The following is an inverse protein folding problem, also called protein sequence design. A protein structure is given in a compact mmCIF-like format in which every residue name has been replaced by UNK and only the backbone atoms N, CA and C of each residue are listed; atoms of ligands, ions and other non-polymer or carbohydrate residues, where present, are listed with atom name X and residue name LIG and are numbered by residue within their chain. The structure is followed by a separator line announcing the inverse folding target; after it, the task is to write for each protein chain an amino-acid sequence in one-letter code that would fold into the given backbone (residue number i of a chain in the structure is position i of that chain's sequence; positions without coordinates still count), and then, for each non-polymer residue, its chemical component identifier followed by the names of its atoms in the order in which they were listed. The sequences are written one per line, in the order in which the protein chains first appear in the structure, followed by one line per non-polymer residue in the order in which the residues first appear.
data_IF_706324532669
#
_entry.id   IF_706324532669
#
_cell.length_a   1.000
_cell.length_b   1.000
_cell.length_c   1.000
_cell.angle_alpha   90.00
_cell.angle_beta   90.00
_cell.angle_gamma   90.00
#
_symmetry.space_group_name_H-M   'P 1'
#
loop_
_entity.id
_entity.type
_entity.pdbx_description
1 polymer ?
#
# COMPACT_ATOMS: atom_id res chain seq x y z
N UNK A 1 -8.58 -17.72 11.77
CA UNK A 1 -7.77 -17.66 11.78
C UNK A 1 -7.64 -17.72 10.73
N UNK A 2 -6.90 -16.37 10.10
CA UNK A 2 -6.41 -16.63 8.74
C UNK A 2 -5.22 -17.82 8.63
N UNK A 3 -5.20 -18.68 8.21
CA UNK A 3 -3.85 -19.35 7.24
C UNK A 3 -3.02 -18.43 6.74
N UNK A 4 -1.86 -17.83 7.33
CA UNK A 4 -0.87 -16.94 7.08
C UNK A 4 -0.73 -17.84 5.44
N UNK A 5 0.21 -18.55 5.58
CA UNK A 5 0.34 -19.28 4.47
C UNK A 5 -0.22 -18.66 3.05
N UNK A 6 -1.67 -19.03 3.06
CA UNK A 6 -2.50 -18.82 2.11
C UNK A 6 -2.07 -17.57 1.61
N UNK A 7 -1.96 -16.36 2.70
CA UNK A 7 -1.77 -14.80 1.99
C UNK A 7 -0.60 -14.85 1.37
N UNK A 8 0.67 -15.50 1.62
CA UNK A 8 1.81 -15.19 1.18
C UNK A 8 1.92 -16.02 -0.02
N UNK A 9 1.39 -16.87 -0.44
CA UNK A 9 1.03 -17.53 -1.83
C UNK A 9 0.73 -16.63 -2.71
N UNK A 10 -0.54 -15.96 -2.01
CA UNK A 10 -1.44 -14.98 -3.40
C UNK A 10 -0.50 -14.00 -3.42
N UNK A 11 0.34 -13.60 -2.17
CA UNK A 11 1.06 -12.20 -2.65
C UNK A 11 2.02 -12.63 -3.58
N UNK A 12 2.62 -13.80 -3.42
CA UNK A 12 3.52 -14.91 -4.61
C UNK A 12 3.00 -14.60 -5.86
N UNK A 13 2.11 -15.38 -6.33
CA UNK A 13 1.22 -15.55 -7.58
C UNK A 13 1.05 -13.93 -8.15
N UNK A 14 0.43 -13.10 -7.36
CA UNK A 14 0.12 -11.61 -7.80
C UNK A 14 1.64 -10.94 -8.14
N UNK A 15 3.04 -10.97 -7.77
CA UNK A 15 3.90 -10.88 -7.84
C UNK A 15 4.68 -11.23 -8.84
N UNK A 16 4.25 -12.30 -9.30
CA UNK A 16 4.64 -13.18 -10.49
C UNK A 16 3.72 -13.11 -11.84
N UNK A 17 3.13 -11.77 -11.69
CA UNK A 17 2.20 -11.05 -12.64
C UNK A 17 0.99 -12.34 -12.93
N UNK A 18 0.54 -12.54 -12.33
CA UNK A 18 -1.09 -13.75 -11.83
C UNK A 18 -2.09 -13.22 -11.56
N UNK A 19 -1.80 -11.39 -11.83
CA UNK A 19 -3.22 -10.77 -11.12
C UNK A 19 -4.29 -11.02 -12.07
N UNK A 20 -3.99 -11.06 -13.48
CA UNK A 20 -5.27 -11.25 -13.96
C UNK A 20 -6.08 -12.68 -13.96
N UNK A 21 -5.66 -13.62 -13.48
CA UNK A 21 -5.87 -15.26 -13.37
C UNK A 21 -6.87 -15.44 -12.00
N UNK A 22 -7.96 -16.02 -12.24
CA UNK A 22 -8.71 -15.90 -10.82
C UNK A 22 -7.89 -16.61 -9.57
N UNK A 23 -7.71 -16.00 -8.71
CA UNK A 23 -6.79 -16.61 -7.29
C UNK A 23 -7.30 -17.91 -7.38
N UNK A 24 -8.67 -18.68 -7.40
CA UNK A 24 -8.72 -20.22 -6.95
C UNK A 24 -7.84 -20.91 -8.53
N UNK A 25 -7.06 -20.14 -9.27
CA UNK A 25 -6.11 -21.04 -9.99
C UNK A 25 -4.88 -20.99 -9.40
N UNK A 26 -4.72 -20.71 -8.16
CA UNK A 26 -3.47 -20.34 -7.28
C UNK A 26 -2.77 -21.90 -7.49
N UNK A 27 -3.79 -22.76 -6.50
CA UNK A 27 -3.29 -24.47 -6.76
C UNK A 27 -2.43 -24.66 -8.13
N UNK A 28 -3.06 -24.59 -9.29
CA UNK A 28 -3.05 -24.94 -10.81
C UNK A 28 -1.51 -24.39 -11.11
N UNK A 29 -1.34 -22.94 -9.92
CA UNK A 29 -0.37 -21.91 -10.94
C UNK A 29 0.87 -22.38 -9.86
N UNK A 30 0.84 -23.12 -8.82
CA UNK A 30 1.60 -23.54 -8.08
C UNK A 30 2.34 -25.19 -8.40
N UNK A 31 1.15 -25.86 -8.72
CA UNK A 31 1.55 -26.94 -9.54
C UNK A 31 2.36 -26.87 -10.66
N UNK A 32 2.45 -25.73 -11.60
CA UNK A 32 2.90 -25.31 -13.02
C UNK A 32 4.67 -24.94 -12.49
N UNK A 33 4.56 -24.17 -11.25
CA UNK A 33 5.41 -23.47 -11.16
C UNK A 33 6.85 -24.81 -10.08
N UNK A 34 5.98 -25.80 -9.33
CA UNK A 34 6.61 -26.37 -8.88
C UNK A 34 7.03 -27.99 -9.86
N UNK A 35 6.83 -27.79 -11.29
CA UNK A 35 7.28 -28.73 -11.90
C UNK A 35 7.75 -28.49 -13.05
N UNK A 36 8.47 -26.94 -13.00
CA UNK A 36 9.37 -26.44 -14.08
C UNK A 36 11.07 -26.30 -12.79
N UNK A 37 12.00 -27.32 -12.58
CA UNK A 37 13.17 -26.86 -12.02
C UNK A 37 14.08 -25.90 -12.37
N UNK A 38 13.85 -25.12 -13.53
CA UNK A 38 14.65 -24.45 -13.97
C UNK A 38 14.14 -22.91 -13.56
N UNK A 39 12.71 -22.52 -13.71
CA UNK A 39 12.34 -21.37 -13.27
C UNK A 39 12.16 -21.42 -11.29
N UNK A 40 12.31 -22.58 -10.58
CA UNK A 40 12.48 -22.66 -9.15
C UNK A 40 13.39 -22.26 -8.81
N UNK A 41 14.52 -22.99 -9.98
CA UNK A 41 16.35 -22.67 -9.51
C UNK A 41 16.35 -20.78 -9.68
N UNK A 42 15.73 -20.38 -11.01
CA UNK A 42 16.29 -19.00 -10.54
C UNK A 42 15.23 -18.21 -9.92
N UNK A 43 14.48 -18.24 -9.27
CA UNK A 43 13.74 -18.11 -8.29
C UNK A 43 14.47 -18.13 -7.12
N UNK A 44 15.14 -19.04 -6.83
CA UNK A 44 15.71 -19.36 -5.18
C UNK A 44 17.47 -18.28 -5.56
N UNK A 45 17.54 -18.21 -6.51
CA UNK A 45 19.03 -17.05 -6.76
C UNK A 45 18.53 -15.75 -6.93
N UNK A 46 17.42 -15.48 -7.63
CA UNK A 46 16.74 -14.09 -7.12
C UNK A 46 16.84 -13.83 -5.83
N UNK A 47 15.49 -14.64 -4.94
CA UNK A 47 15.46 -14.44 -3.11
C UNK A 47 16.80 -14.29 -2.94
N UNK A 48 17.65 -15.04 -3.04
CA UNK A 48 19.05 -14.92 -2.33
C UNK A 48 19.20 -13.60 -2.83
N UNK A 49 19.51 -13.31 -3.78
CA UNK A 49 19.86 -11.33 -3.94
C UNK A 49 19.11 -10.14 -3.27
N UNK A 50 17.73 -10.39 -3.20
CA UNK A 50 16.56 -9.82 -2.66
C UNK A 50 16.82 -9.58 -0.94
N UNK A 51 17.52 -11.20 -0.66
CA UNK A 51 17.49 -10.99 1.16
C UNK A 51 18.97 -10.40 1.57
N UNK A 52 20.08 -10.85 0.81
CA UNK A 52 20.87 -9.65 0.87
C UNK A 52 20.62 -8.36 0.65
N UNK A 53 19.97 -7.70 -0.85
CA UNK A 53 19.81 -6.65 -0.54
C UNK A 53 18.60 -5.69 0.55
N UNK A 54 17.93 -6.51 1.48
CA UNK A 54 17.27 -6.08 2.55
C UNK A 54 17.79 -5.60 3.41
N UNK A 55 17.42 -4.21 3.25
CA UNK A 55 18.36 -3.22 4.56
C UNK A 55 17.57 -2.50 5.24
N UNK A 56 15.81 -3.03 5.53
CA UNK A 56 15.06 -2.03 6.49
C UNK A 56 14.66 -3.28 7.38
N UNK A 57 14.67 -3.30 8.69
CA UNK A 57 13.80 -3.90 9.61
C UNK A 57 12.49 -3.36 9.66
N UNK A 58 11.61 -4.86 9.36
CA UNK A 58 9.80 -4.80 9.10
C UNK A 58 9.21 -5.22 10.39
N UNK A 59 7.83 -4.73 10.49
CA UNK A 59 7.18 -5.14 11.86
C UNK A 59 5.89 -5.70 11.40
N UNK A 60 5.42 -6.70 11.83
CA UNK A 60 4.00 -7.35 11.49
C UNK A 60 3.00 -6.42 11.58
N UNK A 61 1.87 -5.84 10.66
CA UNK A 61 0.44 -5.56 11.03
C UNK A 61 -0.14 -6.18 11.99
N UNK A 62 -0.67 -5.76 12.82
CA UNK A 62 -1.21 -6.71 13.88
C UNK A 62 -2.54 -7.60 13.39
N UNK A 63 -2.61 -8.84 12.85
CA UNK A 63 -4.09 -8.97 12.55
C UNK A 63 -4.16 -9.28 10.99
N UNK A 64 -3.03 -8.37 10.08
CA UNK A 64 -2.69 -8.53 8.73
C UNK A 64 -1.55 -9.37 7.98
N UNK A 65 -1.96 -9.64 6.96
CA UNK A 65 -0.57 -10.51 6.38
C UNK A 65 0.17 -9.50 5.69
N UNK A 66 0.69 -8.43 6.53
CA UNK A 66 1.38 -7.33 5.56
C UNK A 66 2.49 -6.99 6.72
N UNK A 67 3.93 -6.40 6.34
CA UNK A 67 4.64 -5.70 7.70
C UNK A 67 4.79 -4.17 7.52
N UNK A 68 4.84 -3.69 8.40
CA UNK A 68 4.92 -1.96 8.21
C UNK A 68 7.03 -2.24 8.28
N UNK A 69 7.20 -1.49 6.84
CA UNK A 69 8.29 -0.92 6.55
C UNK A 69 8.21 -1.75 5.02
N UNK A 70 7.92 -3.04 4.63
CA UNK A 70 8.02 -3.59 4.04
C UNK A 70 7.31 -3.22 2.71
N UNK A 71 7.74 -3.43 1.59
CA UNK A 71 7.58 -3.03 0.07
C UNK A 71 6.42 -3.84 -0.45
N UNK A 72 5.43 -3.09 -1.45
CA UNK A 72 4.41 -3.73 -1.70
C UNK A 72 3.33 -2.79 -2.88
N UNK A 73 3.59 -4.03 -4.32
CA UNK A 73 2.51 -3.34 -5.25
C UNK A 73 1.17 -3.02 -4.88
N UNK A 74 0.29 -2.33 -5.64
CA UNK A 74 -1.28 -2.55 -5.47
C UNK A 74 -1.76 -4.13 -5.46
N UNK A 75 -1.43 -4.63 -6.42
CA UNK A 75 -1.65 -6.23 -6.74
C UNK A 75 -1.30 -7.24 -4.99
N UNK A 76 0.09 -7.44 -4.80
CA UNK A 76 0.56 -7.59 -3.33
C UNK A 76 -0.61 -7.10 -2.94
N UNK A 77 -1.05 -5.83 -1.99
CA UNK A 77 -1.60 -5.29 -1.00
C UNK A 77 -3.17 -6.50 -1.23
N UNK A 78 -3.86 -6.00 -2.15
CA UNK A 78 -4.82 -6.56 -2.40
C UNK A 78 -4.78 -8.33 -2.32
N UNK A 79 -3.96 -8.98 -3.04
CA UNK A 79 -3.76 -10.48 -2.85
C UNK A 79 -3.53 -10.76 -1.66
N UNK A 80 -2.69 -10.34 -0.46
CA UNK A 80 -2.64 -10.53 0.82
C UNK A 80 -3.87 -9.99 1.99
N UNK A 81 -4.47 -9.06 1.02
CA UNK A 81 -6.13 -8.91 1.91
C UNK A 81 -7.40 -10.08 1.22
N UNK A 82 -7.06 -10.48 0.18
CA UNK A 82 -7.73 -11.26 0.04
C UNK A 82 -8.91 -10.97 -1.05
N UNK A 83 -8.56 -9.31 -1.70
CA UNK A 83 -9.48 -8.54 -2.12
C UNK A 83 -9.30 -9.21 -3.83
N UNK A 84 -10.63 -9.43 -4.25
CA UNK A 84 -10.55 -9.75 -5.67
C UNK A 84 -11.85 -9.12 -6.23
N UNK A 85 -11.64 -9.18 -7.56
CA UNK A 85 -13.36 -8.64 -8.30
C UNK A 85 -14.42 -9.65 -8.56
N UNK A 86 -15.22 -9.70 -9.03
CA UNK A 86 -16.41 -10.40 -9.04
C UNK A 86 -16.00 -11.87 -10.12
N UNK A 87 -15.28 -11.78 -10.62
CA UNK A 87 -14.63 -12.35 -11.88
C UNK A 87 -13.82 -13.40 -10.80
N UNK A 88 -13.22 -13.06 -9.45
CA UNK A 88 -12.57 -13.90 -8.44
C UNK A 88 -10.85 -13.18 -8.42
N UNK A 89 -10.92 -12.48 -9.64
CA UNK A 89 -9.23 -12.11 -9.57
C UNK A 89 -8.96 -11.02 -8.78
N UNK A 90 -7.25 -10.91 -8.63
CA UNK A 90 -7.18 -10.08 -7.52
C UNK A 90 -7.51 -8.73 -7.92
N UNK A 91 -7.59 -7.81 -6.62
CA UNK A 91 -8.25 -6.29 -7.28
C UNK A 91 -7.33 -5.44 -7.12
N UNK A 92 -7.48 -4.67 -8.62
CA UNK A 92 -6.06 -3.42 -9.08
C UNK A 92 -7.16 -2.42 -8.32
N UNK A 93 -6.65 -1.87 -7.50
CA UNK A 93 -7.27 -0.58 -6.82
C UNK A 93 -6.48 0.88 -7.78
N UNK A 94 -7.39 1.58 -8.52
CA UNK A 94 -6.90 2.25 -9.25
C UNK A 94 -6.73 3.56 -8.28
N UNK A 95 -7.55 3.88 -7.83
CA UNK A 95 -8.21 5.29 -6.84
C UNK A 95 -7.00 5.09 -5.29
N UNK A 96 -6.78 6.57 -5.46
CA UNK A 96 -5.80 6.67 -4.19
C UNK A 96 -5.90 5.93 -2.60
N UNK A 97 -7.25 5.92 -2.94
CA UNK A 97 -8.18 5.68 -1.86
C UNK A 97 -9.00 4.04 -1.68
N UNK A 98 -8.89 3.15 -0.91
CA UNK A 98 -9.56 1.75 -0.85
C UNK A 98 -10.61 1.66 0.29
N UNK A 99 -11.86 1.73 -0.28
CA UNK A 99 -12.49 1.22 1.36
C UNK A 99 -12.85 -0.25 1.05
N UNK A 100 -12.10 -0.96 2.19
CA UNK A 100 -12.17 -2.49 2.16
C UNK A 100 -13.19 -2.80 3.48
N UNK A 101 -14.70 -2.44 3.02
CA UNK A 101 -15.91 -2.88 4.14
C UNK A 101 -15.69 -3.71 5.02
N UNK A 102 -15.84 -4.91 3.98
CA UNK A 102 -15.15 -6.14 4.58
C UNK A 102 -14.48 -6.27 5.42
N UNK A 103 -13.29 -6.00 5.41
CA UNK A 103 -12.07 -5.86 6.57
C UNK A 103 -12.03 -4.69 7.52
N UNK A 104 -12.79 -3.72 7.34
CA UNK A 104 -12.82 -2.66 7.85
C UNK A 104 -11.85 -1.90 8.28
N UNK A 105 -11.22 -1.75 6.86
CA UNK A 105 -9.90 -0.57 6.44
C UNK A 105 -9.87 -0.05 5.55
N UNK A 106 -9.83 1.41 5.10
CA UNK A 106 -9.59 2.37 4.64
C UNK A 106 -7.56 1.99 4.65
N UNK A 107 -7.39 1.91 2.90
CA UNK A 107 -6.36 1.76 2.38
C UNK A 107 -5.82 3.12 1.68
N UNK A 108 -4.79 3.68 2.12
CA UNK A 108 -4.57 4.83 1.25
C UNK A 108 -3.18 4.78 0.76
N UNK A 109 -3.33 5.45 -0.47
CA UNK A 109 -2.42 4.98 -1.80
C UNK A 109 -1.29 6.63 -1.99
N UNK A 110 -0.57 6.66 -1.22
CA UNK A 110 0.16 8.29 -1.72
C UNK A 110 1.28 8.15 -2.56
N UNK A 111 1.45 8.80 -3.56
CA UNK A 111 2.40 9.07 -4.77
C UNK A 111 2.74 10.80 -3.93
N UNK A 112 4.07 10.34 -3.35
CA UNK A 112 4.58 12.32 -3.30
C UNK A 112 5.44 12.65 -4.43
N UNK A 113 5.85 12.64 -5.45
CA UNK A 113 6.47 12.88 -6.57
C UNK A 113 5.28 12.35 -7.31
N UNK A 114 4.32 14.03 -8.07
CA UNK A 114 3.63 13.80 -8.70
C UNK A 114 4.24 14.58 -10.12
N UNK A 115 4.39 13.96 -10.74
CA UNK A 115 4.23 13.78 -12.26
C UNK A 115 3.76 15.42 -13.28
N UNK A 116 4.40 16.61 -13.26
CA UNK A 116 4.21 17.96 -13.70
C UNK A 116 2.75 17.37 -15.31
N UNK A 117 3.16 16.37 -15.83
CA UNK A 117 2.56 16.12 -16.81
C UNK A 117 1.00 15.22 -16.47
N UNK A 118 1.06 14.94 -15.13
CA UNK A 118 -0.28 13.77 -14.73
C UNK A 118 -0.88 15.01 -13.90
N UNK A 119 -0.40 16.53 -13.80
CA UNK A 119 -1.43 16.99 -12.55
C UNK A 119 -1.50 18.82 -13.02
N UNK A 120 -2.40 19.31 -12.83
CA UNK A 120 -2.71 20.83 -12.67
C UNK A 120 -2.21 21.34 -11.91
N UNK A 121 -1.39 22.47 -11.68
CA UNK A 121 -0.96 23.47 -10.75
C UNK A 121 -1.58 23.51 -9.99
N UNK A 122 -2.74 23.09 -9.39
CA UNK A 122 -3.95 23.84 -8.23
C UNK A 122 -3.67 23.06 -7.10
N UNK A 123 -2.80 21.69 -7.38
CA UNK A 123 -2.60 20.89 -6.55
C UNK A 123 -1.64 20.65 -5.45
N UNK A 124 -0.11 21.65 -5.51
CA UNK A 124 0.74 21.75 -5.20
C UNK A 124 1.09 20.95 -3.70
N UNK A 125 0.43 21.18 -2.54
CA UNK A 125 0.66 20.45 -1.36
C UNK A 125 -0.17 19.90 -0.46
N UNK A 126 -0.58 18.71 -1.42
CA UNK A 126 -1.48 16.98 -0.80
C UNK A 126 -0.70 16.69 -0.08
N UNK A 127 0.45 15.65 -0.04
CA UNK A 127 0.68 14.38 0.47
C UNK A 127 1.77 14.71 1.37
N UNK A 128 2.14 14.92 2.43
CA UNK A 128 4.26 15.12 2.80
C UNK A 128 4.29 14.24 3.94
N UNK A 129 5.14 13.32 4.45
CA UNK A 129 5.74 13.49 5.47
C UNK A 129 6.17 14.91 6.14
N UNK A 130 5.37 14.84 7.46
CA UNK A 130 5.63 16.29 8.64
C UNK A 130 6.87 15.86 9.24
N UNK A 131 6.78 14.90 10.31
CA UNK A 131 7.57 14.43 10.78
C UNK A 131 8.00 12.95 10.65
N UNK A 132 8.99 12.21 11.66
CA UNK A 132 8.95 10.82 11.60
C UNK A 132 7.80 10.19 11.61
N UNK A 133 6.69 10.99 13.16
CA UNK A 133 5.52 10.33 13.28
C UNK A 133 4.50 10.94 12.68
N UNK A 134 4.96 11.88 11.75
CA UNK A 134 3.06 12.32 11.50
C UNK A 134 3.41 12.44 9.74
N UNK A 135 2.19 12.69 9.19
CA UNK A 135 1.86 12.48 7.76
C UNK A 135 0.98 13.48 7.55
N UNK A 136 0.88 14.21 6.55
CA UNK A 136 -0.19 15.08 6.16
C UNK A 136 -0.41 14.43 4.77
N UNK A 137 -1.97 14.53 5.05
CA UNK A 137 -3.12 13.79 3.56
C UNK A 137 -4.12 14.66 3.32
N UNK A 138 -4.49 14.90 2.03
CA UNK A 138 -5.49 15.87 1.40
C UNK A 138 -6.64 15.16 0.85
N UNK A 139 -7.23 14.91 1.25
CA UNK A 139 -8.52 14.02 0.84
C UNK A 139 -8.97 14.50 -0.94
N UNK A 140 -9.08 13.90 -1.14
CA UNK A 140 -10.30 14.11 -2.92
C UNK A 140 -11.10 15.16 -2.61
N UNK A 141 -11.28 16.02 -3.44
CA UNK A 141 -11.94 17.50 -3.62
C UNK A 141 -13.94 17.13 -3.14
N UNK A 142 -14.45 15.60 -3.08
CA UNK A 142 -15.95 15.51 -2.55
C UNK A 142 -15.90 15.26 -1.57
N UNK A 143 -14.72 15.04 -0.23
CA UNK A 143 -15.10 14.37 0.61
C UNK A 143 -15.22 15.62 1.53
N UNK A 144 -15.60 15.91 2.90
CA UNK A 144 -16.51 16.58 3.42
C UNK A 144 -16.28 15.92 4.87
N UNK A 145 -15.78 17.29 5.95
CA UNK A 145 -15.86 16.28 7.10
C UNK A 145 -17.52 16.30 7.42
N UNK A 146 -17.86 16.64 7.28
CA UNK A 146 -19.42 16.17 7.78
C UNK A 146 -20.11 14.55 6.78
N UNK A 147 -19.48 14.11 5.93
CA UNK A 147 -19.34 12.72 4.75
C UNK A 147 -19.47 11.64 5.54
N UNK A 148 -20.07 10.72 5.44
CA UNK A 148 -19.80 8.60 6.16
C UNK A 148 -18.46 8.96 6.00
N UNK A 149 -17.53 9.34 4.91
CA UNK A 149 -16.39 9.44 4.22
C UNK A 149 -15.39 10.13 5.53
N UNK A 150 -15.37 11.32 5.60
CA UNK A 150 -15.23 12.38 6.19
C UNK A 150 -15.03 11.96 7.79
N UNK A 151 -16.63 11.24 8.22
CA UNK A 151 -16.39 11.04 9.63
C UNK A 151 -15.85 9.59 10.02
N UNK A 152 -15.46 8.67 9.19
CA UNK A 152 -15.05 7.80 9.12
C UNK A 152 -13.80 7.78 9.22
N UNK A 153 -13.15 9.00 8.25
CA UNK A 153 -11.56 9.01 9.01
C UNK A 153 -11.04 9.76 10.54
N UNK A 154 -12.13 11.03 10.99
CA UNK A 154 -11.72 11.74 11.89
C UNK A 154 -12.54 10.79 12.89
N UNK A 155 -14.03 9.94 13.08
CA UNK A 155 -13.98 8.98 14.31
C UNK A 155 -14.31 7.71 13.59
N UNK A 156 -13.42 6.92 13.56
CA UNK A 156 -13.63 5.79 13.02
C UNK A 156 -14.39 4.47 13.81
N UNK A 157 -15.29 3.85 13.03
CA UNK A 157 -15.98 2.76 13.93
C UNK A 157 -15.52 1.89 14.34
N UNK A 158 -15.80 1.26 15.68
CA UNK A 158 -15.13 0.01 16.78
C UNK A 158 -14.18 -0.77 15.49
N UNK A 159 -13.29 -1.23 15.57
CA UNK A 159 -12.74 -2.03 15.29
C UNK A 159 -12.17 -1.85 13.51
N UNK A 160 -12.47 -0.37 12.95
CA UNK A 160 -12.07 0.20 11.77
C UNK A 160 -10.88 0.40 11.80
N UNK A 161 -9.99 0.56 10.89
CA UNK A 161 -8.10 0.88 10.80
C UNK A 161 -8.21 1.14 9.39
N UNK A 162 -6.71 2.81 9.46
CA UNK A 162 -6.80 3.10 8.39
C UNK A 162 -5.45 2.73 8.12
N UNK A 163 -4.67 2.66 7.06
CA UNK A 163 -3.32 1.86 6.72
C UNK A 163 -2.64 2.94 5.58
N UNK A 164 -1.43 2.99 5.73
CA UNK A 164 -0.98 4.03 4.71
C UNK A 164 0.00 3.68 4.21
N UNK A 165 -0.11 3.67 2.76
CA UNK A 165 0.84 3.41 1.54
C UNK A 165 1.84 4.24 1.28
N UNK A 166 3.21 4.81 1.13
CA UNK A 166 3.74 5.72 0.54
C UNK A 166 5.04 5.37 -0.73
N UNK A 167 5.16 6.09 -1.78
CA UNK A 167 5.87 5.92 -2.55
C UNK A 167 6.58 7.32 -3.04
N UNK A 168 7.87 7.01 -3.62
CA UNK A 168 8.17 8.46 -3.77
C UNK A 168 7.60 9.03 -5.74
N UNK A 169 7.60 7.78 -6.27
CA UNK A 169 7.04 8.30 -7.73
C UNK A 169 6.83 7.16 -8.26
N UNK A 170 5.85 7.28 -9.06
CA UNK A 170 5.18 5.87 -9.92
C UNK A 170 5.56 5.55 -10.57
N UNK A 171 7.03 5.86 -11.81
CA UNK A 171 7.38 4.79 -12.26
C UNK A 171 9.22 5.13 -11.38
N UNK A 172 10.18 4.27 -11.64
CA UNK A 172 11.52 4.60 -11.01
C UNK A 172 12.17 4.43 -12.91
N UNK A 173 13.45 5.29 -12.50
CA UNK A 173 14.38 5.56 -13.63
C UNK A 173 14.12 4.68 -14.94
N UNK A 174 14.02 3.19 -14.95
CA UNK A 174 13.62 2.03 -15.67
C UNK A 174 12.26 2.05 -16.25
N UNK A 175 11.80 3.04 -15.98
CA UNK A 175 10.50 2.71 -16.33
C UNK A 175 8.81 2.01 -15.67
N UNK A 176 9.36 0.91 -14.31
CA UNK A 176 8.97 0.35 -13.71
C UNK A 176 8.52 0.86 -12.69
N UNK A 177 6.92 0.35 -12.25
CA UNK A 177 5.93 0.88 -11.69
C UNK A 177 6.56 0.54 -9.88
N UNK A 178 6.84 1.69 -9.41
CA UNK A 178 7.63 1.48 -7.90
C UNK A 178 6.15 1.10 -6.74
N UNK A 179 6.70 -0.07 -5.49
CA UNK A 179 5.87 -0.57 -5.03
C UNK A 179 5.89 0.46 -3.91
N UNK A 180 5.19 0.34 -3.37
CA UNK A 180 5.03 1.07 -1.89
C UNK A 180 5.48 0.33 -0.91
N UNK A 181 6.22 1.51 0.18
CA UNK A 181 6.06 1.00 1.44
C UNK A 181 5.00 1.14 2.38
N UNK A 182 4.96 0.33 3.18
CA UNK A 182 3.60 0.02 4.30
C UNK A 182 4.16 1.18 5.35
N UNK A 183 3.94 2.43 5.41
CA UNK A 183 3.88 2.58 6.99
C UNK A 183 2.97 2.64 8.02
N UNK A 184 2.25 1.53 7.61
CA UNK A 184 1.37 0.64 8.60
C UNK A 184 -0.03 1.90 9.19
N UNK A 185 -0.83 1.50 10.34
CA UNK A 185 -1.45 1.85 10.94
C UNK A 185 -1.35 3.07 11.25
N UNK A 186 -2.43 4.15 10.84
CA UNK A 186 -2.22 5.38 10.94
C UNK A 186 -3.77 6.03 12.04
N UNK A 187 -3.93 6.93 12.95
CA UNK A 187 -4.60 7.49 13.81
C UNK A 187 -4.84 9.21 13.29
N UNK A 188 -6.10 9.29 13.02
CA UNK A 188 -6.36 10.65 12.86
C UNK A 188 -5.79 11.68 14.22
N UNK A 189 -4.78 12.74 13.68
CA UNK A 189 -4.29 13.45 14.75
C UNK A 189 -4.93 15.02 14.61
N UNK A 190 -5.54 15.30 13.62
CA UNK A 190 -6.19 16.76 13.48
C UNK A 190 -6.27 17.00 11.65
N UNK A 191 -7.24 17.79 11.13
CA UNK A 191 -7.64 18.30 9.93
C UNK A 191 -7.61 19.94 9.78
N UNK A 192 -7.07 20.74 8.67
CA UNK A 192 -7.61 22.02 8.39
C UNK A 192 -8.25 21.61 6.88
N UNK A 193 -9.11 23.13 6.98
CA UNK A 193 -10.05 22.98 5.86
C UNK A 193 -11.06 22.02 5.55
N UNK A 194 -11.92 22.02 4.70
CA UNK A 194 -13.58 21.41 4.11
C UNK A 194 -13.31 20.64 2.79
N UNK A 195 -12.54 21.30 1.99
CA UNK A 195 -12.98 20.54 0.68
C UNK A 195 -11.58 21.13 0.09
N UNK A 196 -10.18 20.94 0.13
CA UNK A 196 -9.93 19.03 0.62
C UNK A 196 -10.07 19.30 2.20
N UNK A 197 -9.92 18.71 2.78
CA UNK A 197 -9.56 18.19 4.18
C UNK A 197 -8.41 18.00 4.33
N UNK A 198 -7.62 18.36 5.12
CA UNK A 198 -5.79 18.41 5.40
C UNK A 198 -5.82 17.43 6.40
N UNK A 199 -5.29 16.33 6.59
CA UNK A 199 -5.66 15.60 7.56
C UNK A 199 -4.28 15.09 7.89
N UNK A 200 -4.05 15.67 9.03
CA UNK A 200 -2.45 14.74 10.04
C UNK A 200 -2.98 13.89 10.48
N UNK A 201 -2.23 13.35 9.67
CA UNK A 201 -2.02 11.37 10.56
C UNK A 201 -1.22 10.85 11.39
N UNK A 202 -1.59 10.44 12.56
CA UNK A 202 -0.10 10.01 13.57
C UNK A 202 0.00 8.49 13.01
N UNK A 203 1.23 8.57 13.09
CA UNK A 203 1.52 6.75 12.37
C UNK A 203 1.86 6.13 14.20
N UNK A 204 1.40 4.84 14.10
CA UNK A 204 2.08 3.52 14.93
C UNK A 204 3.11 3.55 15.46
N UNK A 205 4.25 3.56 14.28
CA UNK A 205 5.37 3.15 13.76
C UNK A 205 6.59 4.13 12.95
N UNK A 206 7.76 4.95 13.44
CA UNK A 206 7.82 5.64 12.73
C UNK A 206 8.77 5.25 11.68
N UNK A 207 8.54 6.06 10.87
CA UNK A 207 9.39 6.25 9.15
C UNK A 207 10.31 5.66 9.41
N UNK A 208 11.27 4.77 8.46
CA UNK A 208 12.86 4.38 8.51
C UNK A 208 13.50 6.06 8.39
N UNK A 209 14.30 6.57 9.08
CA UNK A 209 14.67 7.24 8.75
C UNK A 209 15.21 7.67 7.69
N UNK A 210 16.16 7.11 6.91
CA UNK A 210 16.83 7.38 5.50
C UNK A 210 15.47 7.66 4.21
N UNK A 211 14.61 7.00 4.70
CA UNK A 211 13.08 7.03 3.61
C UNK A 211 12.57 8.30 3.93
N UNK A 212 12.24 8.68 5.24
CA UNK A 212 11.98 10.32 5.55
C UNK A 212 12.94 11.54 5.39
N UNK A 213 13.73 11.40 4.91
CA UNK A 213 14.98 12.18 4.79
C UNK A 213 14.56 12.16 3.14
N UNK A 214 14.73 11.12 2.37
CA UNK A 214 14.55 11.20 0.59
C UNK A 214 13.00 11.33 0.86
N UNK A 215 11.92 11.56 1.90
CA UNK A 215 10.30 11.47 1.43
C UNK A 215 10.01 13.18 1.13
N UNK A 216 11.17 13.67 2.41
CA UNK A 216 11.03 15.00 2.66
C UNK A 216 11.29 15.80 1.72
N UNK A 217 12.62 15.32 0.74
CA UNK A 217 12.79 16.29 -0.32
C UNK A 217 12.66 15.76 -1.66
N UNK A 218 11.74 14.81 -1.77
CA UNK A 218 10.59 14.44 -2.90
C UNK A 218 9.37 15.19 -3.01
N UNK A 219 8.98 15.90 -1.39
CA UNK A 219 7.76 16.47 -1.54
C UNK A 219 8.01 17.67 -1.42
N UNK A 220 9.53 18.24 -1.25
CA UNK A 220 9.62 20.06 -1.90
C UNK A 220 10.25 20.33 -2.80
#
# INVERSE_FOLDING_TARGET
VADLGDAELRMLFAALGQEKRPVAELASFLAELWADDAVRAELRELLAVLDDRRRRVTRPVTGLPLEVHARYTRAEIAAALGLTTEAGKVLIVQQGVYCAEALKLDLFFVTLDKDPKDFTPTTLYADYPVTPWTFHWATQSRTRESSDTGQRYIAPPPGWRHLLFVRHRKRDDRGVTEAFICLGPVRYERHEGERPMHITWRLDVPMPGDWFQTAKIAAG
#
